data_IF_679483574473
#
_entry.id   IF_679483574473
#
_cell.length_a   1.000
_cell.length_b   1.000
_cell.length_c   1.000
_cell.angle_alpha   90.00
_cell.angle_beta   90.00
_cell.angle_gamma   90.00
#
_symmetry.space_group_name_H-M   'P 1'
#
loop_
_entity.id
_entity.type
_entity.pdbx_description
1 polymer ?
#
# COMPACT_ATOMS: atom_id res chain seq x y z
N UNK A 1 17.60 -51.51 -6.41
CA UNK A 1 17.50 -50.80 -6.19
C UNK A 1 16.69 -49.09 -6.61
N UNK A 2 15.68 -49.14 -6.55
CA UNK A 2 14.99 -47.84 -7.14
C UNK A 2 14.55 -47.05 -6.17
N UNK A 3 15.35 -46.01 -5.99
CA UNK A 3 15.04 -45.07 -4.88
C UNK A 3 13.71 -43.93 -5.46
N UNK A 4 12.67 -44.22 -5.37
CA UNK A 4 11.71 -42.96 -5.53
C UNK A 4 11.90 -41.88 -4.68
N UNK A 5 12.18 -41.04 -5.39
CA UNK A 5 12.54 -39.43 -4.33
C UNK A 5 10.96 -39.10 -4.66
N UNK A 6 9.88 -39.63 -3.67
CA UNK A 6 8.15 -38.80 -3.51
C UNK A 6 9.49 -37.49 -2.60
N UNK A 7 9.04 -36.63 -3.50
CA UNK A 7 9.10 -35.23 -2.43
C UNK A 7 7.61 -34.57 -2.61
N UNK A 8 6.57 -34.63 -1.81
CA UNK A 8 5.66 -34.63 -1.69
C UNK A 8 6.04 -33.14 -1.07
N UNK A 9 5.74 -31.80 -1.51
CA UNK A 9 5.92 -30.66 -0.91
C UNK A 9 4.53 -30.37 -0.66
N UNK A 10 3.78 -30.46 0.45
CA UNK A 10 2.95 -30.16 0.97
C UNK A 10 3.31 -28.67 1.23
N UNK A 11 3.56 -28.10 0.10
CA UNK A 11 3.11 -26.37 -0.05
C UNK A 11 1.58 -26.50 0.76
N UNK A 12 1.89 -25.59 1.83
CA UNK A 12 0.17 -24.92 2.67
C UNK A 12 -0.42 -25.10 1.70
N UNK A 13 -1.58 -25.13 1.08
CA UNK A 13 -2.64 -24.72 0.02
C UNK A 13 -4.02 -24.22 0.64
N UNK A 14 -3.66 -22.65 0.68
CA UNK A 14 -5.12 -22.50 1.43
C UNK A 14 -6.44 -23.00 -0.03
N UNK A 15 -7.45 -23.25 0.81
CA UNK A 15 -8.52 -23.75 0.01
C UNK A 15 -8.83 -22.44 -0.43
N UNK A 16 -10.07 -22.35 -1.64
CA UNK A 16 -10.24 -20.80 -2.44
C UNK A 16 -10.96 -19.96 -1.39
N UNK A 17 -11.89 -20.60 -0.70
CA UNK A 17 -12.78 -20.02 0.63
C UNK A 17 -12.13 -19.59 1.71
N UNK A 18 -10.90 -20.42 2.13
CA UNK A 18 -9.83 -19.71 2.99
C UNK A 18 -8.74 -18.80 2.51
N UNK A 19 -8.87 -18.24 1.55
CA UNK A 19 -7.79 -17.23 0.39
C UNK A 19 -8.84 -16.18 0.99
N UNK A 20 -9.83 -16.24 0.08
CA UNK A 20 -11.52 -15.25 -0.26
C UNK A 20 -11.54 -14.84 1.27
N UNK A 21 -12.23 -15.38 2.31
CA UNK A 21 -12.09 -15.30 3.66
C UNK A 21 -11.63 -14.18 4.31
N UNK A 22 -9.53 -14.65 3.87
CA UNK A 22 -8.82 -13.72 4.23
C UNK A 22 -8.19 -12.13 3.91
N UNK A 23 -8.53 -12.45 2.55
CA UNK A 23 -8.87 -11.54 1.32
C UNK A 23 -9.99 -10.05 1.88
N UNK A 24 -11.35 -11.29 2.43
CA UNK A 24 -12.80 -10.27 2.91
C UNK A 24 -12.54 -9.57 4.02
N UNK A 25 -12.25 -10.02 5.08
CA UNK A 25 -11.36 -9.86 6.72
C UNK A 25 -10.15 -9.02 6.17
N UNK A 26 -9.80 -8.26 5.40
CA UNK A 26 -8.74 -6.99 5.43
C UNK A 26 -9.65 -5.78 5.62
N UNK A 27 -9.43 -5.18 5.95
CA UNK A 27 -9.93 -3.91 6.19
C UNK A 27 -9.12 -2.59 6.82
N UNK A 28 -9.40 -1.59 6.33
CA UNK A 28 -8.48 -0.41 6.73
C UNK A 28 -8.98 0.02 7.96
N UNK A 29 -7.99 0.73 8.79
CA UNK A 29 -7.75 0.83 9.86
C UNK A 29 -7.53 2.14 10.36
N UNK A 30 -8.08 3.14 10.56
CA UNK A 30 -7.89 4.79 10.71
C UNK A 30 -6.59 5.19 11.54
N UNK A 31 -6.69 4.33 12.77
CA UNK A 31 -6.25 4.46 13.94
C UNK A 31 -5.01 3.18 14.24
N UNK A 32 -3.50 3.42 14.69
CA UNK A 32 -3.28 2.48 14.76
C UNK A 32 -1.90 2.99 15.60
N UNK A 33 -1.48 1.51 16.70
CA UNK A 33 -0.87 1.58 17.74
C UNK A 33 0.32 0.72 17.62
N UNK A 34 1.30 0.53 18.97
CA UNK A 34 2.20 0.09 18.66
C UNK A 34 1.93 -1.30 19.16
N UNK A 35 2.70 -2.25 18.46
CA UNK A 35 3.69 -2.68 17.89
C UNK A 35 3.44 -2.19 16.76
N UNK A 36 4.54 -1.22 15.54
CA UNK A 36 4.69 -2.04 14.25
C UNK A 36 5.51 -3.28 13.98
N UNK A 37 5.27 -3.63 12.75
CA UNK A 37 6.37 -4.82 12.09
C UNK A 37 7.72 -4.35 12.34
N UNK A 38 8.45 -5.40 12.73
CA UNK A 38 10.31 -5.53 12.57
C UNK A 38 10.21 -6.03 11.42
N UNK A 39 11.67 -5.82 11.77
CA UNK A 39 12.46 -5.29 9.92
C UNK A 39 12.15 -6.35 9.24
N UNK A 40 12.42 -8.36 9.58
CA UNK A 40 12.13 -9.12 9.08
C UNK A 40 10.83 -9.38 8.52
N UNK A 41 9.82 -8.95 9.60
CA UNK A 41 8.23 -8.59 9.31
C UNK A 41 7.77 -7.66 7.93
N UNK A 42 8.21 -6.67 7.67
CA UNK A 42 8.79 -5.73 6.68
C UNK A 42 9.14 -6.42 5.69
N UNK A 43 9.98 -6.83 5.72
CA UNK A 43 11.02 -7.42 4.59
C UNK A 43 10.01 -8.69 3.65
N UNK A 44 9.60 -9.02 4.62
CA UNK A 44 8.63 -10.62 4.16
C UNK A 44 7.40 -9.48 2.97
N UNK A 45 6.60 -8.43 3.80
CA UNK A 45 5.72 -7.81 2.94
C UNK A 45 6.39 -7.14 2.18
N UNK A 46 7.29 -6.43 1.83
CA UNK A 46 8.16 -6.12 0.79
C UNK A 46 8.02 -6.89 -0.32
N UNK A 47 9.25 -8.09 -0.02
CA UNK A 47 9.23 -9.18 -0.89
C UNK A 47 8.01 -9.51 -1.24
N UNK A 48 6.81 -9.56 -0.94
CA UNK A 48 5.93 -9.81 -1.61
C UNK A 48 4.93 -8.74 -2.54
N UNK A 49 4.88 -7.65 -2.11
CA UNK A 49 4.98 -6.03 -3.55
C UNK A 49 5.78 -6.36 -4.56
N UNK A 50 6.85 -7.23 -4.42
CA UNK A 50 7.67 -7.18 -5.46
C UNK A 50 7.28 -8.28 -6.23
N UNK A 51 6.48 -9.16 -6.16
CA UNK A 51 5.70 -10.05 -7.18
C UNK A 51 4.86 -10.02 -7.79
N UNK A 52 4.31 -8.70 -7.73
CA UNK A 52 3.12 -7.43 -8.62
C UNK A 52 3.44 -8.26 -9.73
N UNK A 53 1.86 -7.89 -10.56
CA UNK A 53 1.82 -7.90 -11.76
C UNK A 53 2.52 -6.96 -12.91
N UNK A 54 3.42 -7.01 -13.76
CA UNK A 54 4.15 -6.06 -14.03
C UNK A 54 4.78 -6.04 -15.73
N UNK A 55 3.85 -4.97 -16.60
CA UNK A 55 4.47 -5.47 -17.75
C UNK A 55 5.64 -5.28 -18.29
N UNK A 56 6.45 -5.56 -19.03
CA UNK A 56 7.80 -5.77 -19.42
C UNK A 56 8.35 -5.58 -18.21
N UNK A 57 8.25 -6.42 -16.51
CA UNK A 57 8.99 -6.38 -15.51
C UNK A 57 9.66 -4.84 -15.38
N UNK A 58 9.33 -4.21 -15.82
CA UNK A 58 9.79 -2.60 -15.02
C UNK A 58 10.50 -2.17 -13.84
N UNK A 59 9.50 -3.06 -13.02
CA UNK A 59 9.57 -2.69 -11.49
C UNK A 59 9.53 -1.43 -11.15
N UNK A 60 8.39 -0.37 -11.37
CA UNK A 60 8.15 0.83 -11.20
C UNK A 60 7.77 1.06 -9.42
N UNK A 61 8.77 0.57 -8.92
CA UNK A 61 8.15 0.97 -7.74
C UNK A 61 9.29 1.38 -6.72
N UNK A 62 9.14 2.01 -5.26
CA UNK A 62 10.18 2.46 -4.42
C UNK A 62 9.29 2.69 -3.14
N UNK A 63 10.08 2.39 -1.99
CA UNK A 63 9.46 2.18 -0.85
C UNK A 63 10.15 2.74 0.58
N UNK A 64 9.88 3.93 1.08
CA UNK A 64 10.57 5.09 2.24
C UNK A 64 9.91 4.61 3.13
N UNK A 65 10.66 3.84 4.52
CA UNK A 65 9.74 3.54 5.58
C UNK A 65 10.01 4.94 6.58
N UNK A 66 9.26 5.30 7.23
CA UNK A 66 9.14 6.03 7.83
C UNK A 66 8.43 5.98 9.73
N UNK A 67 9.54 5.93 10.73
CA UNK A 67 9.29 5.46 12.19
C UNK A 67 10.28 6.15 12.90
N UNK A 68 9.14 5.75 14.63
CA UNK A 68 10.71 6.58 15.64
C UNK A 68 9.90 8.34 15.26
N UNK A 69 10.75 9.13 15.38
CA UNK A 69 11.04 10.43 15.68
C UNK A 69 10.77 11.32 14.25
N UNK A 70 11.54 10.31 13.27
CA UNK A 70 11.14 10.83 12.01
C UNK A 70 9.72 11.14 11.81
N UNK A 71 8.47 10.40 12.05
CA UNK A 71 6.82 10.54 11.95
C UNK A 71 6.88 12.12 12.53
N UNK A 72 7.42 12.99 13.32
CA UNK A 72 7.28 14.56 13.44
C UNK A 72 7.65 15.09 12.37
N UNK A 73 9.56 14.97 11.89
CA UNK A 73 9.60 15.86 10.68
C UNK A 73 8.75 15.66 9.55
N UNK A 74 8.11 14.30 9.30
CA UNK A 74 7.58 14.22 7.99
C UNK A 74 5.94 14.96 8.05
N UNK A 75 5.59 14.88 9.43
CA UNK A 75 4.48 15.53 9.76
C UNK A 75 4.62 17.03 9.31
N UNK A 76 6.01 17.81 9.87
CA UNK A 76 5.91 18.92 9.22
C UNK A 76 6.23 19.50 8.01
N UNK A 77 6.77 18.16 6.93
CA UNK A 77 7.26 18.21 5.66
C UNK A 77 5.59 17.90 4.91
N UNK A 78 4.64 17.51 5.57
CA UNK A 78 3.46 17.07 5.14
C UNK A 78 3.15 18.39 4.91
N UNK A 79 2.64 19.04 6.27
CA UNK A 79 1.90 20.75 6.65
C UNK A 79 2.63 21.66 5.97
N UNK A 80 4.17 22.12 5.54
CA UNK A 80 4.52 22.41 4.39
C UNK A 80 4.09 22.53 2.74
N UNK A 81 4.05 20.84 2.78
CA UNK A 81 3.58 20.71 1.24
C UNK A 81 2.13 20.79 0.85
N UNK A 82 1.03 21.47 2.06
CA UNK A 82 0.21 21.46 1.59
C UNK A 82 0.09 23.08 1.24
N UNK A 83 0.81 24.14 2.40
CA UNK A 83 0.47 25.35 2.92
C UNK A 83 1.53 25.65 1.50
N UNK A 84 1.94 25.18 0.47
CA UNK A 84 2.96 25.48 -0.96
C UNK A 84 1.50 25.46 -2.05
N UNK A 85 0.57 24.45 -1.73
CA UNK A 85 -0.60 24.46 -3.11
C UNK A 85 -1.43 25.50 -2.54
N UNK A 86 -1.22 26.76 -1.81
CA UNK A 86 -2.22 28.01 -1.42
C UNK A 86 -2.13 28.36 -0.21
N UNK A 87 -3.32 29.17 0.44
CA UNK A 87 -3.40 29.67 1.65
C UNK A 87 -4.32 28.66 1.87
N UNK A 88 -4.18 27.85 3.42
CA UNK A 88 -4.70 26.59 4.39
C UNK A 88 -4.86 27.22 5.89
N UNK A 89 -5.70 27.52 6.62
CA UNK A 89 -6.33 27.63 7.91
C UNK A 89 -5.25 26.72 8.50
N UNK A 90 -5.05 27.29 9.25
CA UNK A 90 -3.62 27.09 10.58
C UNK A 90 -3.67 26.22 11.13
N UNK A 91 -5.24 25.90 11.45
CA UNK A 91 -5.92 24.95 12.01
C UNK A 91 -5.62 23.87 11.65
N UNK A 92 -5.83 23.78 9.93
CA UNK A 92 -5.76 22.63 9.56
C UNK A 92 -4.31 22.03 9.27
N UNK A 93 -3.50 22.90 9.11
CA UNK A 93 -1.79 22.79 9.53
C UNK A 93 -1.49 21.77 10.62
N UNK A 94 -1.89 22.75 11.67
CA UNK A 94 -1.70 21.78 12.87
C UNK A 94 -1.86 20.34 12.84
N UNK A 95 -3.29 20.19 12.30
CA UNK A 95 -3.76 18.86 12.36
C UNK A 95 -3.34 18.09 11.14
N UNK A 96 -2.65 18.42 10.18
CA UNK A 96 -2.07 17.52 9.25
C UNK A 96 -0.07 17.26 9.57
N UNK A 97 -0.11 17.66 10.59
CA UNK A 97 1.71 18.31 11.54
C UNK A 97 1.25 16.16 12.03
N UNK A 98 0.16 16.26 12.86
CA UNK A 98 -0.43 15.08 13.63
C UNK A 98 -1.11 13.73 12.75
N UNK A 99 -0.82 14.17 11.09
CA UNK A 99 -1.34 12.33 10.61
C UNK A 99 -0.43 11.96 10.74
N UNK A 100 0.90 12.04 10.43
CA UNK A 100 2.01 11.12 11.10
C UNK A 100 1.99 9.99 12.17
N UNK A 101 1.12 10.60 13.46
CA UNK A 101 1.47 9.84 14.70
C UNK A 101 -0.34 8.94 14.64
N UNK A 102 -0.93 8.72 13.54
CA UNK A 102 -1.90 8.22 13.93
C UNK A 102 -1.57 6.48 13.62
N UNK A 103 -0.32 6.37 13.29
CA UNK A 103 0.58 5.21 13.29
C UNK A 103 1.75 4.57 13.70
N UNK A 104 2.58 3.97 14.09
CA UNK A 104 3.80 3.82 14.50
C UNK A 104 4.36 3.66 13.23
N UNK A 105 4.02 3.28 12.56
CA UNK A 105 5.08 3.45 11.08
C UNK A 105 4.34 3.62 9.72
N UNK A 106 5.01 4.27 8.42
CA UNK A 106 4.20 4.72 7.86
C UNK A 106 4.90 4.28 6.80
N UNK A 107 4.79 3.55 5.29
CA UNK A 107 5.65 3.43 4.18
C UNK A 107 5.64 4.35 3.44
N UNK A 108 5.92 5.23 2.66
CA UNK A 108 5.41 5.41 1.55
C UNK A 108 5.75 4.91 0.26
N UNK A 109 5.03 4.79 -0.44
CA UNK A 109 4.96 3.60 -1.83
C UNK A 109 5.02 4.95 -2.86
N UNK A 110 6.29 5.13 -3.80
CA UNK A 110 6.41 5.85 -4.52
C UNK A 110 6.66 4.35 -5.97
N UNK A 111 5.77 5.64 -7.14
CA UNK A 111 5.62 4.26 -8.82
C UNK A 111 6.44 5.68 -9.20
N UNK A 112 8.03 4.71 -9.52
CA UNK A 112 8.66 4.99 -10.47
C UNK A 112 8.32 5.25 -11.93
N UNK A 113 8.29 6.39 -12.49
CA UNK A 113 8.13 6.20 -14.08
C UNK A 113 9.05 5.90 -14.83
N UNK A 114 8.79 4.69 -15.56
CA UNK A 114 10.19 4.20 -16.64
C UNK A 114 9.19 4.21 -18.07
N UNK A 115 9.22 5.17 -18.61
CA UNK A 115 9.11 5.65 -20.11
C UNK A 115 9.33 4.31 -20.97
N UNK A 116 7.89 4.10 -21.21
CA UNK A 116 8.41 2.56 -21.92
C UNK A 116 7.42 2.61 -23.42
N UNK A 117 7.65 2.36 -24.66
CA UNK A 117 7.04 2.02 -25.93
C UNK A 117 6.19 1.73 -25.87
N UNK A 118 5.64 0.21 -25.06
CA UNK A 118 4.77 -0.63 -25.27
C UNK A 118 3.88 -0.97 -23.54
N UNK A 119 4.54 0.09 -22.56
CA UNK A 119 3.73 -0.07 -21.13
C UNK A 119 3.41 1.18 -20.74
N UNK A 120 2.18 2.24 -20.77
CA UNK A 120 2.07 3.16 -20.76
C UNK A 120 1.33 3.74 -19.25
N UNK A 121 2.30 4.50 -18.97
CA UNK A 121 2.22 5.37 -17.76
C UNK A 121 1.20 4.41 -16.14
N UNK A 122 -0.08 4.67 -16.78
CA UNK A 122 -1.36 3.44 -16.34
C UNK A 122 -0.89 2.05 -15.69
N UNK A 123 -0.41 1.91 -16.77
CA UNK A 123 0.05 0.56 -16.04
C UNK A 123 0.97 0.22 -15.03
N UNK A 124 1.89 1.02 -15.03
CA UNK A 124 2.71 0.83 -14.11
C UNK A 124 2.44 2.07 -12.84
N UNK A 125 1.39 2.61 -12.88
CA UNK A 125 0.27 2.67 -11.68
C UNK A 125 -0.21 1.87 -11.31
N UNK A 126 -0.95 1.09 -12.44
CA UNK A 126 -2.16 -0.17 -11.54
C UNK A 126 -0.48 -0.99 -11.35
N UNK A 127 0.12 -1.82 -12.11
CA UNK A 127 1.40 -2.62 -11.24
C UNK A 127 1.84 -1.94 -9.29
N UNK A 128 2.05 -0.84 -9.40
CA UNK A 128 2.62 -0.36 -8.06
C UNK A 128 1.46 -0.63 -6.74
N UNK A 129 -0.02 -0.31 -7.60
CA UNK A 129 -1.36 -0.48 -6.81
C UNK A 129 -1.29 -1.90 -6.43
N UNK A 130 -1.15 -2.99 -7.35
CA UNK A 130 -1.37 -4.27 -7.30
C UNK A 130 -0.17 -4.67 -5.80
N UNK A 131 1.31 -3.62 -5.90
CA UNK A 131 2.28 -4.48 -5.45
C UNK A 131 1.88 -3.70 -3.84
N UNK A 132 1.57 -2.33 -3.51
CA UNK A 132 1.10 -2.38 -2.28
C UNK A 132 -0.21 -3.27 -1.77
N UNK A 133 -1.61 -3.59 -2.55
CA UNK A 133 -2.24 -4.34 -2.46
C UNK A 133 -1.83 -6.14 -1.42
N UNK A 134 -0.36 -6.40 -2.42
CA UNK A 134 0.06 -7.84 -2.20
C UNK A 134 0.75 -7.45 -0.63
N UNK A 135 1.40 -5.75 -0.34
CA UNK A 135 1.93 -5.93 0.73
C UNK A 135 0.97 -5.89 1.86
N UNK A 136 -0.38 -5.33 1.90
CA UNK A 136 -1.01 -5.08 2.79
C UNK A 136 -1.61 -6.13 3.36
N UNK A 137 -1.82 -7.49 2.16
CA UNK A 137 -2.36 -8.97 2.15
C UNK A 137 -1.15 -9.55 3.47
N UNK A 138 0.31 -9.53 3.30
CA UNK A 138 1.39 -9.61 4.34
C UNK A 138 1.50 -9.51 5.34
N UNK A 139 1.45 -8.04 5.59
CA UNK A 139 1.11 -7.07 7.07
C UNK A 139 -0.18 -7.97 7.89
N UNK A 140 -1.05 -8.07 7.39
CA UNK A 140 -2.48 -8.88 8.14
C UNK A 140 -2.13 -10.43 8.24
N UNK A 141 -1.74 -10.91 7.29
CA UNK A 141 -1.39 -12.15 7.61
C UNK A 141 -0.20 -12.47 9.08
N UNK A 142 0.33 -11.33 9.09
CA UNK A 142 1.47 -10.81 10.20
C UNK A 142 0.81 -10.81 11.15
N UNK A 143 -0.43 -10.43 11.64
CA UNK A 143 -1.35 -9.68 12.14
C UNK A 143 -1.54 -8.42 12.71
N UNK A 144 -0.69 -7.61 11.60
CA UNK A 144 -0.38 -6.24 11.04
C UNK A 144 -2.03 -5.26 10.99
N UNK A 145 -2.32 -4.17 11.12
CA UNK A 145 -3.49 -3.45 9.84
C UNK A 145 -2.64 -2.33 9.57
N UNK A 146 -3.28 -2.13 8.62
CA UNK A 146 -2.78 -0.78 7.48
C UNK A 146 -3.98 0.01 7.23
N UNK A 147 -3.59 1.81 6.49
CA UNK A 147 -4.39 2.21 6.29
C UNK A 147 -3.50 2.82 4.96
N UNK A 148 -4.03 2.55 3.83
CA UNK A 148 -3.65 3.31 2.38
C UNK A 148 -4.55 4.73 2.23
N UNK A 149 -3.56 5.61 2.25
CA UNK A 149 -4.00 7.58 2.32
C UNK A 149 -3.52 7.83 1.19
N UNK A 150 -4.18 8.34 0.10
CA UNK A 150 -3.23 9.85 -0.92
C UNK A 150 -3.96 10.77 -0.68
N UNK A 151 -3.86 11.96 -1.63
CA UNK A 151 -4.78 13.00 -1.26
C UNK A 151 -3.95 14.19 -1.72
N UNK A 152 -4.53 15.63 -1.47
CA UNK A 152 -3.66 16.88 -1.92
C UNK A 152 -1.74 16.59 -1.06
N UNK A 153 -1.47 16.10 -0.21
CA UNK A 153 -0.57 16.19 -0.04
C UNK A 153 0.50 15.25 -0.57
N UNK A 154 0.12 14.09 -0.99
CA UNK A 154 0.97 12.90 -2.13
C UNK A 154 0.61 13.38 -3.38
N UNK A 155 0.17 14.57 -4.04
CA UNK A 155 -0.18 14.87 -5.08
C UNK A 155 1.29 16.41 -5.25
N UNK A 156 1.37 16.62 -4.05
CA UNK A 156 2.29 18.10 -4.07
C UNK A 156 3.54 17.59 -4.62
N UNK A 157 4.08 18.74 -5.23
CA UNK A 157 5.47 18.63 -6.17
C UNK A 157 6.45 19.12 -4.87
N UNK A 158 6.18 19.75 -3.83
CA UNK A 158 6.52 20.03 -3.12
C UNK A 158 7.41 18.52 -2.02
N UNK A 159 6.64 17.90 -1.55
CA UNK A 159 6.70 16.35 -1.16
C UNK A 159 7.11 15.29 -1.94
N UNK A 160 6.93 15.16 -3.34
CA UNK A 160 7.45 14.59 -4.12
C UNK A 160 9.08 15.05 -4.27
N UNK A 161 9.11 16.05 -4.13
CA UNK A 161 10.87 16.74 -4.40
C UNK A 161 11.45 16.51 -3.33
N UNK A 162 10.64 16.76 -1.86
CA UNK A 162 11.37 16.38 -0.67
C UNK A 162 11.73 14.79 -0.82
N UNK A 163 11.13 13.95 -1.03
CA UNK A 163 11.21 12.10 -1.12
C UNK A 163 12.07 11.91 -2.35
N UNK A 164 13.16 12.78 -3.54
CA UNK A 164 13.33 12.34 -4.44
C UNK A 164 12.78 11.81 -5.39
N UNK A 165 11.43 12.27 -5.83
CA UNK A 165 10.60 11.69 -7.12
C UNK A 165 11.21 12.83 -8.27
N UNK A 166 11.43 12.29 -9.48
CA UNK A 166 11.50 13.14 -10.59
C UNK A 166 10.81 12.78 -11.34
N UNK A 167 10.66 13.37 -12.54
CA UNK A 167 9.77 13.17 -13.71
C UNK A 167 8.35 12.63 -13.65
N UNK A 168 8.05 12.23 -13.82
CA UNK A 168 6.46 11.44 -13.89
C UNK A 168 6.26 10.76 -12.74
N UNK A 169 7.03 10.53 -11.70
CA UNK A 169 7.20 9.79 -10.22
C UNK A 169 5.86 9.79 -9.71
N UNK A 170 5.01 8.95 -9.12
CA UNK A 170 3.86 9.19 -8.32
C UNK A 170 4.24 8.66 -6.84
N UNK A 171 3.42 9.54 -5.74
CA UNK A 171 3.40 9.02 -4.54
C UNK A 171 1.90 8.15 -4.39
N UNK A 172 1.86 6.77 -5.18
CA UNK A 172 1.43 5.77 -4.84
C UNK A 172 0.71 5.72 -3.83
N UNK A 173 1.13 6.13 -2.91
CA UNK A 173 0.47 6.18 -1.05
C UNK A 173 1.50 5.97 -0.30
N UNK A 174 0.53 6.39 1.19
CA UNK A 174 1.19 6.80 2.36
C UNK A 174 0.70 5.48 3.28
N UNK A 175 1.11 4.53 3.10
CA UNK A 175 0.88 3.33 3.76
C UNK A 175 1.03 3.16 5.39
N UNK A 176 -0.07 3.75 6.52
CA UNK A 176 0.19 3.64 7.76
C UNK A 176 -0.16 2.39 8.40
N UNK A 177 1.26 1.76 9.03
CA UNK A 177 1.19 0.28 9.48
C UNK A 177 0.72 0.65 11.05
N UNK A 178 0.37 -1.06 11.84
CA UNK A 178 0.46 -0.94 12.98
C UNK A 178 -0.38 -2.29 13.38
N UNK A 179 -0.65 -2.16 14.86
CA UNK A 179 -1.40 -2.60 15.56
C UNK A 179 -3.07 -1.83 15.76
N UNK A 180 -4.29 -2.68 15.25
CA UNK A 180 -5.66 -1.82 15.18
C UNK A 180 -6.10 -1.46 16.98
N UNK A 181 -6.21 -0.32 16.59
CA UNK A 181 -6.45 0.13 18.24
C UNK A 181 -7.90 -0.56 18.56
N UNK A 182 -8.68 -1.02 17.85
CA UNK A 182 -9.85 -2.04 18.09
C UNK A 182 -10.62 -2.62 16.97
N UNK A 183 -11.18 -3.26 17.44
CA UNK A 183 -12.13 -3.58 15.62
C UNK A 183 -12.98 -3.19 15.46
N UNK A 184 -13.29 -3.22 13.98
CA UNK A 184 -14.24 -2.88 13.28
C UNK A 184 -14.88 -3.87 12.58
N UNK A 185 -16.21 -3.59 12.59
CA UNK A 185 -17.57 -4.49 11.64
C UNK A 185 -17.23 -5.17 10.85
N UNK A 186 -17.67 -6.43 10.43
CA UNK A 186 -17.04 -6.86 9.22
C UNK A 186 -18.13 -6.55 7.97
N UNK A 187 -17.74 -6.06 6.73
CA UNK A 187 -18.37 -5.55 5.62
C UNK A 187 -19.76 -5.96 5.23
N UNK A 188 -20.40 -5.40 4.88
CA UNK A 188 -21.69 -5.72 4.33
C UNK A 188 -21.14 -6.43 3.05
N UNK A 189 -21.69 -7.86 2.57
CA UNK A 189 -21.50 -8.34 1.44
C UNK A 189 -22.40 -7.61 0.50
N UNK A 190 -21.77 -7.43 -0.96
CA UNK A 190 -22.07 -6.83 -1.87
C UNK A 190 -22.56 -7.62 -2.88
N UNK A 191 -23.85 -7.75 -3.75
CA UNK A 191 -24.18 -8.98 -4.72
C UNK A 191 -23.06 -8.52 -5.63
N UNK A 192 -22.90 -10.25 -6.32
CA UNK A 192 -21.88 -10.46 -7.71
C UNK A 192 -22.20 -9.54 -8.98
N UNK A 193 -23.64 -10.28 -8.69
CA UNK A 193 -24.29 -9.89 -9.68
C UNK A 193 -24.34 -8.19 -10.20
N UNK A 194 -24.18 -7.24 -9.48
CA UNK A 194 -24.03 -6.26 -9.55
C UNK A 194 -23.21 -5.46 -10.24
N UNK A 195 -21.81 -6.23 -10.47
CA UNK A 195 -20.86 -6.15 -10.94
C UNK A 195 -19.67 -6.62 -11.73
N UNK A 196 -21.07 -8.05 -12.64
CA UNK A 196 -20.35 -8.76 -13.24
C UNK A 196 -20.87 -8.97 -14.43
N UNK A 197 -21.18 -8.79 -15.61
CA UNK A 197 -21.34 -8.77 -17.03
C UNK A 197 -21.09 -9.97 -18.35
N UNK A 198 -21.91 -10.50 -18.91
CA UNK A 198 -20.82 -11.35 -19.60
C UNK A 198 -20.87 -10.06 -21.04
N UNK A 199 -19.71 -10.46 -21.58
CA UNK A 199 -20.11 -9.45 -22.67
C UNK A 199 -20.63 -9.94 -24.33
N UNK A 200 -21.13 -8.79 -24.80
CA UNK A 200 -22.13 -9.32 -26.06
C UNK A 200 -21.51 -8.55 -26.77
N UNK A 201 -20.95 -9.47 -28.15
CA UNK A 201 -20.67 -8.76 -29.56
C UNK A 201 -21.54 -8.02 -30.05
N UNK A 202 -22.76 -7.97 -29.69
CA UNK A 202 -23.98 -7.55 -30.31
C UNK A 202 -25.21 -6.55 -29.82
N UNK A 203 -25.66 -5.70 -30.08
CA UNK A 203 -27.04 -5.03 -30.01
C UNK A 203 -27.12 -4.30 -31.10
#
# INVERSE_FOLDING_TARGET
MSSDFSTSSSATQFSPDQLYDFINRRQSIGLLVEPAPNTAQLELAIAAALTAPDHHRLHPWRFITIQGEQRIAFGELLANSLAEGGEIDPVQLDRVKQHPMRAPMILVCIMQDHPHLKVPHYEQVLSCGAAIQNLLLVLQSQGFSSMWRSGAAAESAHLKRALGCAGSDEIAGLVYIGTASKEIAPRTPLNVADFLSDWQSES
#
